data_IF_098831096692
#
_entry.id   IF_098831096692
#
_cell.length_a   1.000
_cell.length_b   1.000
_cell.length_c   1.000
_cell.angle_alpha   90.00
_cell.angle_beta   90.00
_cell.angle_gamma   90.00
#
_symmetry.space_group_name_H-M   'P 1'
#
loop_
_entity.id
_entity.type
_entity.pdbx_description
1 polymer ?
#
# COMPACT_ATOMS: atom_id res chain seq x y z
N UNK A 1 29.74 -81.41 -11.21
CA UNK A 1 28.38 -81.12 -12.20
C UNK A 1 27.80 -79.95 -12.35
N UNK A 2 27.78 -79.04 -13.28
CA UNK A 2 28.06 -78.86 -14.95
C UNK A 2 26.77 -78.43 -14.72
N UNK A 3 26.98 -77.66 -16.00
CA UNK A 3 26.87 -76.62 -16.86
C UNK A 3 25.17 -75.96 -17.05
N UNK A 4 25.96 -74.27 -17.27
CA UNK A 4 25.55 -73.63 -18.41
C UNK A 4 23.94 -73.76 -18.92
N UNK A 5 23.30 -72.58 -19.16
CA UNK A 5 22.07 -72.28 -20.60
C UNK A 5 22.33 -70.80 -20.29
N UNK A 6 23.04 -69.93 -20.94
CA UNK A 6 22.59 -68.37 -21.39
C UNK A 6 21.55 -68.42 -22.55
N UNK A 7 20.91 -67.49 -21.70
CA UNK A 7 19.43 -66.92 -22.45
C UNK A 7 20.21 -65.60 -22.55
N UNK A 8 19.51 -65.62 -23.96
CA UNK A 8 19.99 -63.97 -24.47
C UNK A 8 18.39 -63.70 -25.20
N UNK A 9 18.51 -62.41 -24.08
CA UNK A 9 17.18 -61.07 -23.83
C UNK A 9 17.83 -59.97 -24.73
N UNK A 10 16.68 -60.22 -25.86
CA UNK A 10 16.82 -59.21 -26.74
C UNK A 10 16.33 -58.07 -25.93
N UNK A 11 17.08 -56.77 -25.85
CA UNK A 11 16.35 -55.74 -25.58
C UNK A 11 15.99 -54.45 -26.63
N UNK A 12 14.72 -54.62 -27.00
CA UNK A 12 13.99 -53.40 -27.87
C UNK A 12 13.90 -52.37 -27.16
N UNK A 13 14.84 -51.28 -27.67
CA UNK A 13 15.13 -49.67 -27.27
C UNK A 13 13.63 -49.19 -28.02
N UNK A 14 12.59 -48.78 -26.93
CA UNK A 14 12.15 -47.37 -27.57
C UNK A 14 12.85 -45.73 -27.05
N UNK A 15 12.67 -45.33 -27.97
CA UNK A 15 13.89 -43.87 -28.35
C UNK A 15 12.02 -43.59 -27.87
N UNK A 16 12.52 -42.75 -26.68
CA UNK A 16 11.11 -41.59 -26.69
C UNK A 16 12.07 -40.33 -26.53
N UNK A 17 11.42 -39.57 -27.49
CA UNK A 17 11.77 -38.24 -28.07
C UNK A 17 11.69 -37.38 -26.65
N UNK A 18 12.22 -36.99 -25.96
CA UNK A 18 12.15 -35.83 -25.18
C UNK A 18 11.49 -34.87 -26.01
N UNK A 19 10.54 -33.89 -25.81
CA UNK A 19 10.43 -32.82 -26.70
C UNK A 19 10.60 -31.75 -25.59
N UNK A 20 11.94 -31.53 -25.38
CA UNK A 20 11.41 -30.33 -24.52
C UNK A 20 11.12 -28.58 -25.03
N UNK A 21 9.88 -28.91 -23.97
CA UNK A 21 9.19 -27.71 -24.16
C UNK A 21 9.42 -26.66 -23.20
N UNK A 22 10.17 -25.73 -23.65
CA UNK A 22 10.75 -24.86 -22.84
C UNK A 22 10.12 -23.66 -22.39
N UNK A 23 9.25 -24.18 -21.38
CA UNK A 23 8.01 -22.95 -20.50
C UNK A 23 9.44 -21.99 -20.14
N UNK A 24 8.91 -20.67 -21.11
CA UNK A 24 9.69 -19.32 -21.30
C UNK A 24 9.08 -18.82 -19.58
N UNK A 25 9.67 -18.86 -18.78
CA UNK A 25 10.00 -18.32 -17.68
C UNK A 25 10.16 -16.59 -18.17
N UNK A 26 9.03 -15.80 -18.44
CA UNK A 26 9.24 -14.18 -18.88
C UNK A 26 9.89 -13.73 -17.72
N UNK A 27 10.91 -13.19 -17.91
CA UNK A 27 11.77 -12.84 -16.60
C UNK A 27 11.35 -11.21 -16.76
N UNK A 28 10.54 -10.67 -15.48
CA UNK A 28 9.55 -9.53 -15.16
C UNK A 28 11.04 -8.89 -15.51
N UNK A 29 10.87 -7.53 -16.62
CA UNK A 29 12.23 -6.57 -16.37
C UNK A 29 12.65 -5.99 -15.42
N UNK A 30 13.35 -6.03 -14.71
CA UNK A 30 14.03 -4.95 -13.36
C UNK A 30 13.63 -3.76 -14.09
N UNK A 31 13.05 -2.68 -13.41
CA UNK A 31 12.27 -0.95 -13.46
C UNK A 31 13.43 -0.56 -13.70
N UNK A 32 13.65 -0.44 -15.04
CA UNK A 32 14.45 0.71 -15.13
C UNK A 32 13.93 2.01 -14.58
N UNK A 33 15.14 2.58 -13.97
CA UNK A 33 15.07 3.58 -13.24
C UNK A 33 14.29 5.11 -14.14
N UNK A 34 12.74 4.84 -13.74
CA UNK A 34 12.03 5.90 -14.34
C UNK A 34 12.66 7.20 -13.39
N UNK A 35 12.94 8.21 -14.50
CA UNK A 35 13.16 9.42 -13.92
C UNK A 35 12.41 10.12 -13.00
N UNK A 36 11.12 9.78 -13.41
CA UNK A 36 9.71 10.59 -12.65
C UNK A 36 9.43 10.06 -11.75
N UNK A 37 8.13 10.67 -10.70
CA UNK A 37 7.59 9.84 -9.74
C UNK A 37 6.67 9.13 -9.98
N UNK A 38 7.15 8.04 -9.34
CA UNK A 38 6.26 6.34 -9.03
C UNK A 38 5.50 6.20 -7.97
N UNK A 39 4.42 5.62 -7.75
CA UNK A 39 3.36 4.95 -7.09
C UNK A 39 3.68 3.82 -6.73
N UNK A 40 4.25 3.24 -5.51
CA UNK A 40 4.42 2.24 -4.81
C UNK A 40 3.34 1.34 -4.20
N UNK A 41 2.54 0.41 -4.82
CA UNK A 41 1.40 0.53 -3.60
C UNK A 41 2.25 -0.95 -2.74
N UNK A 42 2.49 -0.62 -1.83
CA UNK A 42 2.86 -1.25 -0.68
C UNK A 42 2.19 -2.59 -0.06
N UNK A 43 0.58 -2.37 -0.08
CA UNK A 43 -0.14 -3.07 0.34
C UNK A 43 -1.59 -2.47 -0.31
N UNK A 44 -2.73 -4.00 -0.21
CA UNK A 44 -3.34 -3.20 -0.73
C UNK A 44 -4.55 -3.98 -0.19
N UNK A 45 -4.45 -3.93 1.14
CA UNK A 45 -5.53 -5.10 1.79
C UNK A 45 -6.57 -3.68 2.76
N UNK A 46 -6.88 -4.17 3.75
CA UNK A 46 -8.09 -3.40 4.51
C UNK A 46 -8.10 -4.65 6.06
N UNK A 47 -9.68 -4.56 6.93
CA UNK A 47 -9.26 -4.73 7.91
C UNK A 47 -9.56 -6.36 7.93
N UNK A 48 -10.22 -7.17 6.87
CA UNK A 48 -9.82 -8.54 6.40
C UNK A 48 -8.41 -9.17 6.58
N UNK A 49 -8.00 -10.54 7.32
CA UNK A 49 -6.97 -11.03 7.74
C UNK A 49 -6.72 -12.11 6.30
N UNK A 50 -6.78 -11.38 5.18
CA UNK A 50 -5.94 -12.27 3.47
C UNK A 50 -4.81 -12.21 3.82
N UNK A 51 -4.30 -13.13 4.05
CA UNK A 51 -2.75 -13.63 3.38
C UNK A 51 -2.21 -12.94 2.53
N UNK A 52 -2.85 -12.97 1.32
CA UNK A 52 -2.46 -12.40 0.31
C UNK A 52 -1.98 -10.96 -0.10
N UNK A 53 -2.98 -10.30 0.81
CA UNK A 53 -3.09 -8.86 1.07
C UNK A 53 -2.09 -8.19 2.15
N UNK A 54 -1.62 -7.16 1.76
CA UNK A 54 -0.90 -6.82 3.03
C UNK A 54 -1.50 -5.61 3.43
N UNK A 55 -1.20 -4.87 4.84
CA UNK A 55 -2.54 -3.88 5.12
C UNK A 55 -2.36 -2.21 4.33
N UNK A 56 -3.10 -1.60 4.06
CA UNK A 56 -2.98 -0.82 3.51
C UNK A 56 -1.93 0.26 3.82
N UNK A 57 -1.29 0.62 2.66
CA UNK A 57 0.41 1.28 2.00
C UNK A 57 0.65 1.63 0.91
N UNK A 58 0.72 2.91 0.60
CA UNK A 58 1.50 3.29 -0.75
C UNK A 58 3.02 4.13 -0.20
N UNK A 59 4.14 3.90 -1.46
CA UNK A 59 4.82 4.80 -1.48
C UNK A 59 5.03 5.17 -2.91
N UNK A 60 4.89 7.04 -2.34
CA UNK A 60 5.49 7.76 -3.10
C UNK A 60 6.52 7.84 -3.54
N UNK A 61 7.49 7.75 -4.47
CA UNK A 61 8.61 7.79 -4.87
C UNK A 61 8.91 8.82 -5.70
N UNK A 62 10.36 9.37 -5.55
CA UNK A 62 10.33 10.63 -6.31
C UNK A 62 11.92 10.93 -5.79
N UNK A 63 12.78 11.01 -6.95
CA UNK A 63 14.08 10.77 -7.06
C UNK A 63 14.77 9.97 -5.63
N UNK A 64 15.25 9.99 -4.58
CA UNK A 64 16.44 9.59 -3.79
C UNK A 64 15.59 9.61 -2.90
N UNK A 65 13.86 9.84 -2.64
CA UNK A 65 13.12 9.90 -1.43
C UNK A 65 11.92 9.09 -1.41
N UNK A 66 11.27 8.67 -0.53
CA UNK A 66 10.04 8.17 -0.57
C UNK A 66 9.11 8.41 0.58
N UNK A 67 7.95 8.87 0.28
CA UNK A 67 6.93 9.52 0.97
C UNK A 67 5.92 8.70 1.03
N UNK A 68 5.26 8.04 2.28
CA UNK A 68 4.41 6.88 2.94
C UNK A 68 3.54 7.25 2.92
N UNK A 69 2.14 6.75 2.42
CA UNK A 69 0.79 7.34 2.54
C UNK A 69 0.49 6.31 3.41
N UNK A 70 -0.22 6.41 4.77
CA UNK A 70 -0.62 4.76 5.67
C UNK A 70 0.42 4.15 6.20
N UNK A 71 0.36 3.13 6.94
CA UNK A 71 1.14 2.32 7.78
C UNK A 71 0.22 1.11 8.01
N UNK A 72 -0.24 0.57 7.14
CA UNK A 72 -1.16 -1.20 7.81
C UNK A 72 -0.27 -1.89 8.10
N UNK A 73 -0.50 -3.08 8.42
CA UNK A 73 0.51 -4.47 9.07
C UNK A 73 1.34 -4.94 7.73
N UNK A 74 2.46 -4.89 8.61
CA UNK A 74 3.66 -5.21 7.12
C UNK A 74 4.21 -4.40 6.62
N UNK A 75 3.75 -3.47 6.70
CA UNK A 75 4.62 -2.11 5.82
C UNK A 75 5.84 -1.91 5.63
N UNK A 76 7.15 -2.54 6.82
CA UNK A 76 8.69 -2.44 6.70
C UNK A 76 8.99 -3.38 5.82
N UNK A 77 8.27 -4.59 6.02
CA UNK A 77 8.54 -6.04 5.37
C UNK A 77 8.20 -5.67 3.77
N UNK A 78 7.35 -5.01 3.31
CA UNK A 78 6.63 -4.66 2.42
C UNK A 78 7.65 -3.65 1.33
N UNK A 79 8.01 -2.80 2.25
CA UNK A 79 9.57 -1.87 2.02
C UNK A 79 10.37 -2.25 1.33
N UNK A 80 10.81 -3.43 2.51
CA UNK A 80 12.01 -4.20 2.23
C UNK A 80 11.71 -5.15 0.98
N UNK A 81 10.77 -5.81 0.67
CA UNK A 81 10.24 -6.47 -0.75
C UNK A 81 10.61 -5.29 -1.59
N UNK A 82 9.67 -4.23 -1.98
CA UNK A 82 10.00 -3.14 -3.37
C UNK A 82 11.88 -2.92 -3.14
N UNK A 83 12.38 -2.85 -2.28
CA UNK A 83 13.77 -2.63 -2.30
C UNK A 83 14.66 -3.80 -3.12
N UNK A 84 14.03 -4.61 -2.81
CA UNK A 84 14.55 -6.29 -3.78
C UNK A 84 14.19 -5.98 -5.38
N UNK A 85 13.25 -5.89 -5.42
CA UNK A 85 12.67 -5.27 -6.81
C UNK A 85 13.14 -4.01 -7.38
N UNK A 86 14.02 -3.28 -6.35
CA UNK A 86 14.99 -2.10 -7.52
C UNK A 86 14.39 -0.57 -6.85
N UNK A 87 13.82 -0.33 -5.89
CA UNK A 87 13.01 0.63 -4.96
C UNK A 87 14.48 0.76 -4.22
N UNK A 88 15.39 0.93 -4.07
CA UNK A 88 16.74 1.30 -3.15
C UNK A 88 16.19 2.40 -2.00
N UNK A 89 15.58 3.33 -2.53
CA UNK A 89 15.03 3.78 -1.43
C UNK A 89 14.08 4.02 -0.50
N UNK A 90 13.27 2.26 -0.55
CA UNK A 90 12.59 1.82 0.28
C UNK A 90 13.10 0.86 1.51
N UNK A 91 14.39 0.81 1.22
CA UNK A 91 15.65 0.40 2.58
C UNK A 91 14.66 1.00 3.62
N UNK A 92 15.27 -0.42 4.94
CA UNK A 92 13.98 0.11 6.20
C UNK A 92 14.84 1.23 6.53
N UNK A 93 15.86 1.77 6.62
CA UNK A 93 16.25 2.79 7.49
C UNK A 93 16.60 4.23 6.82
N UNK A 94 16.01 3.66 5.42
CA UNK A 94 14.87 4.91 4.91
C UNK A 94 13.99 5.69 4.72
N UNK A 95 12.97 4.88 5.35
CA UNK A 95 12.08 4.88 5.74
C UNK A 95 12.15 6.04 6.81
N UNK A 96 11.67 7.17 6.39
CA UNK A 96 11.90 8.53 7.22
C UNK A 96 10.17 9.72 7.26
N UNK A 97 9.61 9.19 6.77
CA UNK A 97 8.50 9.73 6.57
C UNK A 97 7.63 9.37 6.14
N UNK A 98 5.52 9.67 6.93
CA UNK A 98 4.69 8.89 6.79
C UNK A 98 3.49 10.01 6.73
N UNK A 99 2.53 9.69 5.63
CA UNK A 99 1.34 10.74 6.15
C UNK A 99 0.20 9.82 6.39
N UNK A 100 -0.38 9.80 7.63
CA UNK A 100 -1.80 9.19 7.75
C UNK A 100 -2.74 9.96 7.04
N UNK A 101 -3.67 8.81 6.80
CA UNK A 101 -4.65 9.54 6.27
C UNK A 101 -6.09 9.46 7.44
N UNK A 102 -6.24 8.21 8.32
CA UNK A 102 -7.00 8.33 9.84
C UNK A 102 -6.51 7.16 10.67
N UNK A 103 -6.93 7.22 11.72
CA UNK A 103 -6.43 6.28 12.86
C UNK A 103 -7.36 5.03 13.11
N UNK A 104 -7.94 4.40 11.97
CA UNK A 104 -8.12 2.85 11.72
C UNK A 104 -7.24 2.33 12.05
N UNK A 105 -7.39 1.02 12.73
CA UNK A 105 -6.24 -0.04 12.74
C UNK A 105 -5.58 -0.84 11.56
N UNK A 106 -6.33 -1.31 10.71
CA UNK A 106 -5.27 -1.24 9.72
C UNK A 106 -4.36 -0.38 9.01
N UNK A 107 -5.25 0.69 9.23
CA UNK A 107 -4.01 1.78 8.66
C UNK A 107 -2.66 2.32 9.21
N UNK A 108 -3.16 1.71 10.83
CA UNK A 108 -2.18 2.05 11.89
C UNK A 108 -1.49 1.21 12.54
N UNK A 109 -1.30 -0.02 12.55
CA UNK A 109 -0.89 -1.12 13.10
C UNK A 109 0.66 -1.69 12.87
N UNK A 110 1.22 -1.29 11.06
CA UNK A 110 2.33 -1.13 11.22
C UNK A 110 2.87 0.07 11.41
N UNK A 111 2.45 1.12 12.26
CA UNK A 111 3.11 2.11 12.50
C UNK A 111 4.09 2.40 13.87
N UNK A 112 3.84 0.87 15.09
CA UNK A 112 5.05 0.86 15.83
C UNK A 112 6.36 -0.32 15.04
N UNK A 113 5.75 -1.10 14.41
CA UNK A 113 6.88 -1.48 12.99
C UNK A 113 7.93 -0.62 12.76
N UNK A 114 7.06 0.55 11.73
CA UNK A 114 7.89 1.79 10.96
C UNK A 114 8.34 2.65 12.13
N UNK A 115 8.20 3.08 13.03
CA UNK A 115 9.32 3.40 14.57
C UNK A 115 10.25 2.65 14.59
N UNK A 116 10.36 1.13 15.29
CA UNK A 116 11.33 0.66 15.96
C UNK A 116 12.03 -0.20 14.84
N UNK A 117 11.63 -0.63 14.08
CA UNK A 117 11.83 -1.81 13.09
C UNK A 117 13.33 -1.02 12.19
N UNK A 118 13.01 0.10 11.24
CA UNK A 118 13.83 0.73 10.81
C UNK A 118 15.44 1.61 11.53
N UNK A 119 14.52 1.77 13.05
CA UNK A 119 15.56 2.39 13.71
C UNK A 119 16.48 1.47 14.21
N UNK A 120 16.34 0.28 14.65
CA UNK A 120 17.18 -1.03 14.66
C UNK A 120 17.81 -1.27 13.57
N UNK A 121 17.59 -0.92 12.61
CA UNK A 121 17.91 -1.06 11.01
C UNK A 121 19.07 -0.49 10.67
N UNK A 122 19.21 0.80 11.32
CA UNK A 122 20.21 1.76 11.60
C UNK A 122 19.54 3.09 10.80
N UNK A 123 18.14 3.59 11.00
CA UNK A 123 17.69 4.68 10.55
C UNK A 123 17.91 5.73 12.01
N UNK A 124 18.85 6.81 11.75
CA UNK A 124 19.57 7.94 12.71
C UNK A 124 18.59 9.04 12.95
N UNK A 125 17.97 9.34 11.94
CA UNK A 125 16.81 10.41 12.03
C UNK A 125 15.71 10.28 12.66
N UNK A 126 14.97 10.99 13.85
CA UNK A 126 13.78 10.71 13.74
C UNK A 126 12.05 10.83 12.97
N UNK A 127 11.37 9.70 12.75
CA UNK A 127 10.38 9.23 12.01
C UNK A 127 9.60 10.75 11.70
N UNK A 128 9.30 11.40 10.87
CA UNK A 128 8.52 12.59 10.59
C UNK A 128 7.24 11.43 10.02
N UNK A 129 5.73 11.80 11.35
CA UNK A 129 4.68 11.51 10.92
C UNK A 129 3.63 12.52 11.02
N UNK A 130 2.87 13.01 9.89
CA UNK A 130 1.92 13.51 9.62
C UNK A 130 0.79 12.83 9.47
N UNK A 131 -0.52 13.50 10.17
CA UNK A 131 -1.53 13.23 10.36
C UNK A 131 -2.47 13.81 10.95
N UNK A 132 -3.60 12.62 11.53
CA UNK A 132 -5.25 13.53 11.98
C UNK A 132 -4.72 14.01 13.39
N UNK A 133 -5.66 14.97 14.16
CA UNK A 133 -5.70 15.10 15.53
C UNK A 133 -5.56 13.41 16.02
N UNK A 134 -5.24 13.20 17.37
CA UNK A 134 -4.83 12.03 17.92
C UNK A 134 -3.92 11.25 17.84
N UNK A 135 -3.24 11.26 16.58
CA UNK A 135 -1.67 10.53 16.18
C UNK A 135 -0.32 10.96 17.08
N UNK A 136 -0.32 12.28 17.77
CA UNK A 136 0.44 12.46 19.17
C UNK A 136 0.40 11.84 20.11
N UNK A 137 -0.79 11.48 20.34
CA UNK A 137 -1.29 11.03 21.77
C UNK A 137 -1.13 9.37 21.64
N UNK A 138 -1.45 8.74 20.35
CA UNK A 138 -0.70 7.33 20.14
C UNK A 138 0.59 7.41 20.04
N UNK A 139 1.38 8.17 19.07
CA UNK A 139 2.69 7.97 19.11
C UNK A 139 3.61 7.96 20.60
N UNK A 140 2.96 8.91 21.51
CA UNK A 140 3.41 8.85 23.00
C UNK A 140 3.20 7.41 23.83
N UNK A 141 1.47 7.40 23.70
CA UNK A 141 1.22 6.22 24.36
C UNK A 141 2.57 4.64 23.11
N UNK A 142 2.51 4.45 21.96
CA UNK A 142 3.70 3.61 21.71
C UNK A 142 4.77 3.61 21.76
N UNK A 143 5.46 4.83 22.38
CA UNK A 143 7.03 5.32 22.56
C UNK A 143 7.15 4.71 24.17
N UNK A 144 6.27 4.74 25.19
CA UNK A 144 5.51 4.54 26.05
C UNK A 144 5.63 2.54 26.27
N UNK A 145 4.88 1.96 25.30
CA UNK A 145 4.53 0.65 25.03
C UNK A 145 6.10 -0.31 25.34
N UNK A 146 7.03 0.43 24.50
CA UNK A 146 8.43 -0.10 23.89
C UNK A 146 9.46 0.60 24.57
N UNK A 147 9.24 0.98 25.72
CA UNK A 147 9.89 1.78 26.67
C UNK A 147 11.21 0.82 27.28
N UNK A 148 11.40 -0.49 27.87
CA UNK A 148 11.70 -1.56 27.92
C UNK A 148 12.68 -1.53 26.86
N UNK A 149 12.36 -1.89 25.51
CA UNK A 149 12.93 -2.21 24.59
C UNK A 149 14.24 -1.28 23.77
N UNK A 150 13.48 0.10 24.04
CA UNK A 150 14.78 1.04 24.08
C UNK A 150 15.67 1.58 24.64
N UNK A 151 15.26 0.97 25.77
CA UNK A 151 16.34 1.08 27.17
C UNK A 151 17.35 -0.07 26.86
N UNK A 152 17.06 -0.99 26.73
CA UNK A 152 17.81 -2.06 26.60
C UNK A 152 18.65 -2.47 24.92
N UNK A 153 18.18 -1.95 24.29
CA UNK A 153 18.98 -1.96 22.71
C UNK A 153 19.67 -0.34 23.23
N UNK A 154 19.24 0.99 23.72
CA UNK A 154 20.06 1.65 23.73
C UNK A 154 21.35 1.90 24.70
N UNK A 155 21.04 0.93 26.01
CA UNK A 155 22.43 0.87 27.34
C UNK A 155 22.63 -0.23 27.39
N UNK A 156 22.44 -1.86 26.17
CA UNK A 156 22.75 -3.17 26.64
C UNK A 156 24.48 -3.44 25.02
N UNK A 157 24.31 -4.03 24.48
CA UNK A 157 25.53 -4.69 23.52
C UNK A 157 25.11 -4.34 21.98
N UNK A 158 24.23 -4.09 22.17
CA UNK A 158 23.43 -3.15 20.72
C UNK A 158 23.68 -1.75 20.67
N UNK A 159 24.18 -0.90 21.43
CA UNK A 159 24.52 0.70 21.33
C UNK A 159 23.55 1.49 20.34
N UNK A 160 22.77 1.28 20.41
CA UNK A 160 21.33 1.79 19.24
C UNK A 160 21.49 3.02 19.47
N UNK A 161 21.04 3.84 18.42
CA UNK A 161 21.65 5.43 18.53
C UNK A 161 20.31 5.89 19.10
N UNK A 162 20.27 7.02 19.69
CA UNK A 162 19.33 7.83 20.68
C UNK A 162 18.20 8.63 19.53
N UNK A 163 18.52 8.57 18.61
CA UNK A 163 17.22 9.62 17.69
C UNK A 163 16.65 8.83 16.91
N UNK A 164 16.48 7.46 16.21
CA UNK A 164 15.84 6.98 15.00
C UNK A 164 14.58 6.20 15.34
N UNK A 165 14.64 5.96 17.06
CA UNK A 165 13.57 5.45 17.43
C UNK A 165 12.37 6.55 18.08
N UNK A 166 12.65 7.67 17.50
CA UNK A 166 11.66 9.33 17.97
C UNK A 166 10.89 9.88 16.96
N UNK A 167 9.86 10.29 17.18
CA UNK A 167 8.77 10.73 16.18
C UNK A 167 8.46 12.42 16.15
N UNK A 168 8.69 12.74 15.26
CA UNK A 168 7.88 14.17 15.27
C UNK A 168 7.09 13.84 14.26
N UNK A 169 5.88 14.50 15.27
CA UNK A 169 4.64 14.54 15.22
C UNK A 169 3.84 15.67 14.69
N UNK A 170 2.96 15.48 13.75
CA UNK A 170 2.52 16.82 12.78
C UNK A 170 0.76 16.44 12.67
N UNK A 171 0.17 17.29 13.94
CA UNK A 171 -1.13 16.91 13.71
C UNK A 171 -1.92 18.05 12.34
N UNK A 172 -2.21 17.73 11.96
CA UNK A 172 -2.27 18.06 10.17
C UNK A 172 -4.39 18.58 10.41
N UNK A 173 -4.37 19.44 9.13
CA UNK A 173 -6.08 20.07 9.31
C UNK A 173 -5.43 20.24 7.74
N UNK A 174 -6.87 20.53 6.64
CA UNK A 174 -6.66 20.58 5.44
C UNK A 174 -5.88 21.65 5.12
N UNK A 175 -5.08 21.26 4.06
CA UNK A 175 -4.28 22.29 2.99
C UNK A 175 -3.06 21.53 2.74
N UNK A 176 -2.09 22.97 2.48
CA UNK A 176 -0.29 22.25 2.24
C UNK A 176 -0.05 21.90 4.06
N UNK A 177 0.59 20.82 3.79
CA UNK A 177 0.89 20.00 5.22
C UNK A 177 2.48 19.43 5.05
N UNK A 178 2.96 19.30 3.66
CA UNK A 178 4.15 19.19 3.67
C UNK A 178 4.89 20.33 2.06
N UNK A 179 6.49 20.43 2.39
CA UNK A 179 6.75 20.87 0.86
C UNK A 179 8.64 20.89 1.19
N UNK A 180 8.90 19.97 0.03
CA UNK A 180 10.62 19.89 0.08
C UNK A 180 10.53 20.05 -1.96
N UNK A 181 11.82 20.01 -1.92
CA UNK A 181 12.53 20.32 -3.42
C UNK A 181 11.87 19.10 -4.33
N UNK A 182 11.04 17.84 -4.13
CA UNK A 182 10.45 16.91 -4.59
C UNK A 182 8.87 17.39 -4.79
N UNK A 183 8.17 17.35 -3.78
CA UNK A 183 7.16 17.29 -3.64
C UNK A 183 6.46 18.84 -3.11
N UNK A 184 4.99 18.81 -3.31
CA UNK A 184 4.06 19.89 -2.46
C UNK A 184 2.80 18.72 -1.66
N UNK A 185 2.90 18.26 -0.62
CA UNK A 185 1.48 17.58 -0.11
C UNK A 185 0.46 18.38 0.73
N UNK A 186 -0.74 18.20 -0.63
CA UNK A 186 -1.41 18.79 0.48
C UNK A 186 -3.05 17.71 0.77
N UNK A 187 -2.85 17.88 2.30
CA UNK A 187 -4.63 17.30 2.94
C UNK A 187 -5.55 17.67 2.36
N UNK A 188 -6.44 16.96 2.19
CA UNK A 188 -7.99 17.17 2.27
C UNK A 188 -9.01 16.59 2.76
N UNK A 189 -9.97 16.81 3.61
CA UNK A 189 -10.90 16.10 3.91
C UNK A 189 -11.91 15.34 3.41
N UNK A 190 -12.25 14.02 3.78
CA UNK A 190 -12.78 13.01 3.07
C UNK A 190 -13.88 12.70 4.26
N UNK A 191 -15.16 12.29 3.90
CA UNK A 191 -15.60 11.92 4.76
C UNK A 191 -15.83 10.20 4.54
N UNK A 192 -15.62 9.86 6.20
CA UNK A 192 -15.39 8.34 7.00
C UNK A 192 -16.24 8.28 7.99
N UNK A 193 -17.31 7.61 7.77
CA UNK A 193 -18.31 7.53 8.55
C UNK A 193 -18.17 8.78 9.77
N UNK A 194 -18.07 7.77 10.97
CA UNK A 194 -18.12 8.88 12.14
C UNK A 194 -17.01 9.53 12.47
N UNK A 195 -15.95 9.25 11.61
CA UNK A 195 -14.52 9.95 11.87
C UNK A 195 -15.05 11.65 11.30
N UNK A 196 -14.19 12.49 12.29
CA UNK A 196 -14.23 14.14 12.37
C UNK A 196 -12.99 14.03 11.31
N UNK A 197 -12.05 13.44 11.45
CA UNK A 197 -10.86 13.51 10.62
C UNK A 197 -10.31 12.57 9.89
N UNK A 198 -10.72 12.89 8.90
CA UNK A 198 -10.00 11.34 7.90
C UNK A 198 -9.90 12.24 6.53
N UNK A 199 -8.60 11.99 6.12
CA UNK A 199 -7.93 13.02 5.00
C UNK A 199 -7.49 11.50 4.03
N UNK A 200 -7.54 12.57 2.43
CA UNK A 200 -6.85 12.15 1.14
C UNK A 200 -5.82 13.10 1.27
N UNK A 201 -4.73 12.69 0.27
CA UNK A 201 -3.57 13.69 -0.13
C UNK A 201 -2.92 14.13 -1.67
N UNK A 202 -3.00 14.91 -1.73
CA UNK A 202 -2.94 15.48 -3.64
C UNK A 202 -1.13 15.51 -2.91
N UNK A 203 -0.48 14.76 -3.97
CA UNK A 203 1.44 15.01 -3.95
C UNK A 203 1.44 15.76 -5.64
N UNK A 204 1.94 17.07 -5.82
CA UNK A 204 2.15 17.69 -6.57
C UNK A 204 3.55 17.89 -6.48
N UNK A 205 4.43 16.44 -7.65
CA UNK A 205 5.99 17.04 -8.01
C UNK A 205 6.15 17.61 -9.22
N UNK A 206 7.25 17.68 -9.89
CA UNK A 206 7.60 18.17 -10.81
C UNK A 206 6.66 18.01 -12.43
N UNK A 207 6.41 16.63 -12.24
CA UNK A 207 6.29 15.79 -13.60
C UNK A 207 4.77 14.96 -13.48
N UNK A 208 4.22 14.53 -12.02
CA UNK A 208 3.04 14.07 -12.03
C UNK A 208 1.99 14.37 -10.54
N UNK A 209 1.26 14.79 -10.66
CA UNK A 209 -0.31 14.88 -10.24
C UNK A 209 -0.87 13.64 -9.52
N UNK A 210 -0.66 13.06 -8.22
CA UNK A 210 -1.11 12.08 -7.77
C UNK A 210 -2.07 11.89 -6.58
N UNK A 211 -3.04 11.81 -6.36
CA UNK A 211 -4.33 12.01 -5.63
C UNK A 211 -4.35 10.21 -5.18
N UNK A 212 -4.39 10.27 -3.86
CA UNK A 212 -5.25 9.09 -2.78
C UNK A 212 -5.80 9.57 -1.83
N UNK A 213 -7.16 8.94 -2.38
CA UNK A 213 -8.63 9.52 -1.21
C UNK A 213 -8.40 8.61 -0.14
N UNK A 214 -7.18 8.10 0.22
CA UNK A 214 -7.91 7.51 1.78
C UNK A 214 -8.94 6.58 1.91
N UNK A 215 -9.89 6.15 3.12
CA UNK A 215 -10.91 5.62 2.84
C UNK A 215 -12.00 6.48 3.19
N UNK A 216 -13.48 6.59 2.33
CA UNK A 216 -14.29 7.54 1.71
C UNK A 216 -15.56 7.13 1.43
N UNK A 217 -16.38 7.58 1.93
CA UNK A 217 -17.55 7.84 1.27
C UNK A 217 -17.58 8.70 -0.30
N UNK A 218 -18.43 8.90 -1.30
CA UNK A 218 -18.53 9.82 -2.26
C UNK A 218 -18.03 11.15 -1.57
N UNK A 219 -17.75 12.03 -2.06
CA UNK A 219 -16.78 13.45 -1.81
C UNK A 219 -16.63 13.94 -3.14
N UNK A 220 -16.98 15.56 -3.12
CA UNK A 220 -16.42 15.81 -4.28
C UNK A 220 -15.20 16.98 -4.04
N UNK A 221 -14.17 16.96 -2.95
CA UNK A 221 -12.96 17.12 -2.35
C UNK A 221 -12.39 16.26 -3.00
N UNK A 222 -12.58 14.76 -3.53
CA UNK A 222 -11.59 13.75 -4.32
C UNK A 222 -11.71 14.34 -5.65
N UNK A 223 -13.09 14.65 -6.23
CA UNK A 223 -13.14 15.43 -7.66
C UNK A 223 -12.50 16.35 -7.87
N UNK A 224 -12.45 17.57 -6.57
CA UNK A 224 -11.43 18.77 -6.67
C UNK A 224 -9.98 18.48 -6.48
N UNK A 225 -9.72 17.77 -5.97
CA UNK A 225 -8.44 17.41 -5.64
C UNK A 225 -7.56 16.79 -6.84
N UNK A 226 -8.12 15.59 -7.64
CA UNK A 226 -7.82 15.14 -9.02
C UNK A 226 -8.02 15.76 -9.78
N UNK A 227 -8.76 16.70 -10.28
CA UNK A 227 -9.53 17.74 -11.36
C UNK A 227 -8.32 17.17 -12.60
N UNK A 228 -8.13 15.86 -13.36
CA UNK A 228 -7.72 15.92 -14.89
C UNK A 228 -5.88 14.95 -13.91
N UNK A 229 -5.77 14.50 -12.56
CA UNK A 229 -4.25 13.90 -11.82
C UNK A 229 -3.74 12.77 -12.85
N UNK A 230 -2.93 12.82 -13.19
CA UNK A 230 -1.72 11.76 -13.47
C UNK A 230 -2.74 10.40 -13.16
N UNK A 231 -3.00 10.33 -11.15
CA UNK A 231 -2.52 8.93 -11.10
C UNK A 231 -3.83 9.30 -9.88
N UNK A 232 -4.93 8.64 -9.71
CA UNK A 232 -5.77 8.43 -8.61
C UNK A 232 -6.10 7.03 -7.77
N UNK A 233 -5.58 6.96 -6.53
CA UNK A 233 -5.49 6.01 -6.21
C UNK A 233 -6.82 6.12 -4.99
N UNK A 234 -7.59 5.21 -5.71
CA UNK A 234 -9.13 5.73 -4.95
C UNK A 234 -10.01 3.89 -4.01
N UNK A 235 -10.36 3.91 -2.79
CA UNK A 235 -10.64 2.47 -2.46
C UNK A 235 -12.13 2.18 -3.14
N UNK A 236 -12.17 1.10 -2.98
CA UNK A 236 -13.32 0.48 -3.27
C UNK A 236 -14.26 -0.19 -1.75
N UNK A 237 -15.39 -0.44 -2.17
CA UNK A 237 -16.03 -2.08 -1.33
C UNK A 237 -16.87 -2.72 -2.54
N UNK A 238 -16.97 -4.18 -2.16
CA UNK A 238 -17.92 -4.99 -3.07
C UNK A 238 -19.08 -4.79 -2.43
N UNK A 239 -19.90 -4.11 -3.49
CA UNK A 239 -21.80 -4.16 -2.75
C UNK A 239 -21.87 -5.28 -2.91
N UNK A 240 -22.24 -6.70 -3.34
CA UNK A 240 -22.61 -8.06 -3.10
C UNK A 240 -21.83 -8.86 -2.53
N UNK A 241 -20.60 -7.92 -1.38
CA UNK A 241 -20.74 -9.40 0.03
C UNK A 241 -21.28 -9.80 0.83
N UNK A 242 -21.62 -10.82 1.17
CA UNK A 242 -22.36 -11.66 2.10
C UNK A 242 -23.28 -10.75 3.45
N UNK A 243 -22.07 -9.96 3.94
CA UNK A 243 -22.53 -9.42 5.10
C UNK A 243 -23.49 -8.06 4.77
N UNK A 244 -23.67 -7.37 3.24
CA UNK A 244 -24.41 -6.18 2.84
C UNK A 244 -25.94 -6.99 2.80
N UNK A 245 -26.27 -8.17 3.03
CA UNK A 245 -27.44 -8.69 3.28
C UNK A 245 -28.15 -7.96 4.67
N UNK A 246 -27.55 -7.94 5.04
CA UNK A 246 -27.83 -7.14 6.61
C UNK A 246 -27.99 -5.71 6.44
N UNK A 247 -28.76 -4.93 6.97
CA UNK A 247 -29.44 -3.41 6.64
C UNK A 247 -27.88 -2.41 7.32
N UNK A 248 -27.81 -3.47 8.62
CA UNK A 248 -26.77 -2.60 9.54
C UNK A 248 -25.65 -2.25 8.46
N UNK A 249 -24.74 -3.63 8.05
CA UNK A 249 -23.55 -3.54 6.98
C UNK A 249 -23.72 -2.62 6.05
N UNK A 250 -24.89 -2.95 5.56
CA UNK A 250 -25.19 -2.11 4.39
C UNK A 250 -25.07 -0.52 4.50
N UNK A 251 -25.38 0.21 5.55
CA UNK A 251 -25.60 1.16 6.32
C UNK A 251 -24.21 1.86 6.55
N UNK A 252 -23.82 0.83 6.87
CA UNK A 252 -21.90 1.28 7.38
C UNK A 252 -21.07 1.10 6.11
N UNK A 253 -21.41 0.14 5.29
CA UNK A 253 -20.32 0.47 3.93
C UNK A 253 -20.75 1.46 3.17
N UNK A 254 -22.02 2.26 2.79
CA UNK A 254 -22.58 2.81 2.41
C UNK A 254 -21.78 4.43 3.39
N UNK A 255 -21.71 4.46 4.49
CA UNK A 255 -21.64 5.50 4.90
C UNK A 255 -19.94 5.71 5.31
N UNK A 256 -19.10 5.03 4.59
CA UNK A 256 -18.13 4.72 5.04
C UNK A 256 -16.93 4.61 4.18
N UNK A 257 -17.58 3.92 2.77
CA UNK A 257 -16.75 3.34 2.11
C UNK A 257 -17.08 4.09 0.48
N UNK A 258 -16.56 3.78 -1.09
CA UNK A 258 -17.35 4.39 -2.16
C UNK A 258 -17.82 2.91 -2.85
N UNK A 259 -19.11 2.45 -3.55
CA UNK A 259 -19.30 1.97 -4.15
C UNK A 259 -18.81 1.66 -5.89
N UNK A 260 -18.63 0.70 -6.54
CA UNK A 260 -18.46 0.79 -7.77
C UNK A 260 -18.89 1.81 -8.71
N UNK A 261 -20.35 1.74 -9.06
CA UNK A 261 -21.28 3.15 -9.50
C UNK A 261 -21.08 4.40 -9.37
N UNK A 262 -20.71 4.66 -7.49
CA UNK A 262 -20.17 5.56 -6.87
C UNK A 262 -18.75 6.35 -7.01
N UNK A 263 -17.79 5.51 -7.50
CA UNK A 263 -16.48 5.41 -7.85
C UNK A 263 -16.86 5.63 -9.32
N UNK A 264 -17.25 5.41 -10.10
CA UNK A 264 -17.17 5.55 -11.75
C UNK A 264 -17.52 7.01 -11.16
N UNK A 265 -18.99 7.65 -11.00
CA UNK A 265 -19.32 9.06 -11.29
C UNK A 265 -18.39 9.90 -10.40
N UNK A 266 -17.39 9.53 -9.88
CA UNK A 266 -16.16 10.63 -9.46
C UNK A 266 -14.78 10.07 -10.03
N UNK A 267 -14.50 9.65 -10.97
CA UNK A 267 -13.91 8.95 -11.81
C UNK A 267 -14.07 9.79 -13.00
N UNK A 268 -15.45 9.72 -13.79
CA UNK A 268 -16.09 10.70 -14.79
C UNK A 268 -15.65 12.25 -14.37
N UNK A 269 -15.86 12.61 -13.30
CA UNK A 269 -15.98 13.99 -13.22
C UNK A 269 -14.55 14.13 -12.77
N UNK A 270 -14.01 13.64 -11.85
CA UNK A 270 -12.58 13.92 -11.80
C UNK A 270 -11.35 13.58 -12.95
N UNK A 271 -11.89 12.94 -14.15
CA UNK A 271 -11.05 12.53 -15.37
C UNK A 271 -9.32 12.37 -14.89
N UNK A 272 -9.02 11.74 -14.01
CA UNK A 272 -7.93 10.82 -14.08
C UNK A 272 -7.14 10.02 -15.26
N UNK A 273 -5.95 10.69 -15.05
CA UNK A 273 -5.25 9.92 -16.20
C UNK A 273 -5.08 8.25 -16.35
N UNK A 274 -5.20 7.93 -14.57
CA UNK A 274 -5.19 6.40 -14.38
C UNK A 274 -5.77 6.28 -13.36
N UNK A 275 -7.05 5.84 -13.10
CA UNK A 275 -7.27 5.01 -11.65
C UNK A 275 -6.79 4.16 -11.05
N UNK A 276 -6.82 3.99 -10.01
CA UNK A 276 -6.00 2.30 -9.34
C UNK A 276 -6.73 2.31 -7.82
N UNK A 277 -7.47 1.30 -8.20
CA UNK A 277 -8.32 0.66 -7.39
C UNK A 277 -7.32 0.65 -6.56
N UNK A 278 -7.38 0.50 -4.68
CA UNK A 278 -6.25 0.04 -4.21
C UNK A 278 -7.43 -0.09 -2.51
N UNK A 279 -7.13 -0.37 -1.50
CA UNK A 279 -8.22 -0.41 -0.01
C UNK A 279 -9.19 -1.55 -0.95
N UNK A 280 -9.41 -2.59 -1.66
CA UNK A 280 -10.21 -3.44 -2.15
C UNK A 280 -10.91 -4.29 -1.12
N UNK A 281 -12.21 -3.68 -0.96
CA UNK A 281 -13.36 -4.11 0.54
C UNK A 281 -13.94 -5.12 -0.04
N UNK A 282 -13.21 -6.80 -0.90
CA UNK A 282 -14.14 -7.61 -1.00
C UNK A 282 -15.40 -8.76 -1.10
N UNK A 283 -15.13 -8.46 0.62
CA UNK A 283 -16.39 -9.67 1.12
C UNK A 283 -16.30 -10.29 0.83
N UNK A 284 -15.26 -11.57 0.43
CA UNK A 284 -15.23 -12.39 0.14
C UNK A 284 -15.49 -12.93 -0.98
N UNK A 285 -15.82 -11.54 -2.08
CA UNK A 285 -15.91 -12.00 -3.48
C UNK A 285 -14.97 -12.32 -4.16
N UNK A 286 -14.69 -12.69 -4.93
CA UNK A 286 -13.74 -12.29 -6.10
C UNK A 286 -13.38 -11.26 -6.78
N UNK A 287 -12.13 -10.54 -6.73
CA UNK A 287 -11.51 -9.57 -7.14
C UNK A 287 -12.34 -8.99 -8.63
N UNK A 288 -12.54 -10.06 -9.51
CA UNK A 288 -12.91 -9.72 -10.73
C UNK A 288 -14.04 -9.33 -11.21
N UNK A 289 -15.09 -9.83 -10.01
CA UNK A 289 -16.21 -9.44 -9.61
C UNK A 289 -16.54 -7.66 -9.37
N UNK A 290 -15.39 -7.45 -8.47
CA UNK A 290 -15.34 -5.95 -8.43
C UNK A 290 -14.90 -5.17 -9.58
N UNK A 291 -13.74 -5.81 -10.64
CA UNK A 291 -13.31 -5.40 -11.30
C UNK A 291 -14.56 -4.97 -12.77
N UNK A 292 -15.12 -6.17 -12.76
CA UNK A 292 -16.39 -5.78 -13.66
C UNK A 292 -17.51 -5.16 -13.56
N UNK A 293 -17.60 -4.61 -11.86
CA UNK A 293 -18.61 -3.77 -11.71
C UNK A 293 -17.90 -2.39 -11.95
N UNK A 294 -16.84 -1.91 -11.62
CA UNK A 294 -15.61 -0.78 -11.97
C UNK A 294 -16.54 -0.71 -13.40
N UNK A 295 -16.01 -1.76 -14.67
CA UNK A 295 -16.04 -1.41 -16.00
C UNK A 295 -16.88 -1.25 -16.37
N UNK A 296 -18.01 -1.73 -15.84
CA UNK A 296 -19.52 -1.15 -16.16
C UNK A 296 -19.78 0.60 -16.36
N UNK A 297 -19.36 0.77 -15.12
CA UNK A 297 -19.54 1.83 -14.71
C UNK A 297 -18.27 3.52 -14.82
N UNK A 298 -17.34 2.92 -15.51
CA UNK A 298 -16.10 3.42 -15.71
C UNK A 298 -15.19 3.37 -17.50
N UNK A 299 -15.72 4.18 -18.17
CA UNK A 299 -15.08 3.37 -19.55
C UNK A 299 -13.34 3.83 -19.90
N UNK A 300 -12.93 4.35 -18.67
CA UNK A 300 -11.72 5.22 -18.79
C UNK A 300 -10.49 4.39 -18.13
N UNK A 301 -9.29 4.65 -18.20
CA UNK A 301 -7.93 3.85 -17.79
C UNK A 301 -8.23 3.35 -16.30
N UNK A 302 -8.11 2.49 -16.18
CA UNK A 302 -8.17 1.97 -14.86
C UNK A 302 -7.59 0.65 -14.33
N UNK A 303 -7.03 0.62 -13.27
CA UNK A 303 -6.45 -0.87 -12.87
C UNK A 303 -6.49 -1.31 -11.25
N UNK A 304 -6.91 -2.39 -11.02
CA UNK A 304 -6.62 -3.44 -10.03
C UNK A 304 -5.18 -3.71 -9.27
N UNK A 305 -5.37 -2.81 -8.48
CA UNK A 305 -3.98 -2.72 -7.60
C UNK A 305 -3.14 -3.98 -7.02
N UNK A 306 -2.38 -4.18 -7.18
CA UNK A 306 -1.48 -5.45 -6.39
C UNK A 306 -0.51 -5.00 -5.66
N UNK A 307 -0.04 -5.93 -4.18
CA UNK A 307 0.99 -5.75 -3.26
C UNK A 307 2.13 -5.53 -4.45
N UNK A 308 2.79 -4.44 -4.32
CA UNK A 308 4.23 -4.31 -4.66
C UNK A 308 3.71 -3.54 -6.31
N UNK A 309 2.25 -3.20 -6.77
CA UNK A 309 2.29 -2.99 -7.84
C UNK A 309 3.13 -1.18 -8.38
N UNK A 310 3.30 -1.20 -9.64
CA UNK A 310 4.02 0.25 -9.37
C UNK A 310 3.38 0.90 -10.91
N UNK A 311 2.82 2.42 -10.34
CA UNK A 311 2.14 3.32 -11.07
C UNK A 311 2.52 4.22 -11.72
#
# INVERSE_FOLDING_TARGET
MDMTRLGRVLFFGVAVALAAGGVGVAQEKAATASTGAQVVVLGTGNPSADPERWGPAVAIVVNERAYLVDCGPGVVRRAAAAEKNGFAVLRAKELKMVFITHLHSDHTLGYPDLIFSPWVLGRKEPLEAYGPRGLKRMTEHIEKAWAEDVQVRRQGLEEANASGYKVNVHEIGPGVVYRDENVTVTAFRVKHGTWKEAYGYKFETKDRRIVISGDTAPTDEVVRACDGCDVLLHEVYNPHGDELNDEHWKKYFQTFHTSPAELGGIARRARPKLLVLYHQVLEKMPEADLVEQVKREYAGNFVSAKDLGVY
#
